data_IF_486860005457
#
_entry.id   IF_486860005457
#
_cell.length_a   1.000
_cell.length_b   1.000
_cell.length_c   1.000
_cell.angle_alpha   90.00
_cell.angle_beta   90.00
_cell.angle_gamma   90.00
#
_symmetry.space_group_name_H-M   'P 1'
#
loop_
_entity.id
_entity.type
_entity.pdbx_description
1 polymer ?
#
# COMPACT_ATOMS: atom_id res chain seq x y z
N UNK A 1 8.39 8.95 0.35
CA UNK A 1 8.63 9.77 -0.41
C UNK A 1 9.09 9.51 -2.13
N UNK A 2 9.15 9.70 -3.27
CA UNK A 2 9.57 9.40 -4.50
C UNK A 2 9.46 10.51 -5.64
N UNK A 3 10.70 11.46 -5.93
CA UNK A 3 10.31 12.58 -6.73
C UNK A 3 11.10 12.14 -7.83
N UNK A 4 10.85 12.74 -9.43
CA UNK A 4 11.12 12.75 -10.85
C UNK A 4 11.83 14.38 -10.73
N UNK A 5 12.46 14.59 -11.80
CA UNK A 5 12.96 15.47 -12.34
C UNK A 5 11.92 15.38 -14.10
N UNK A 6 11.29 15.60 -14.20
CA UNK A 6 10.98 16.00 -16.09
C UNK A 6 11.42 16.51 -16.57
N UNK A 7 11.85 16.77 -17.72
CA UNK A 7 12.49 17.89 -18.70
C UNK A 7 11.37 18.00 -20.24
N UNK A 8 10.83 18.83 -20.30
CA UNK A 8 10.21 18.61 -21.88
C UNK A 8 11.90 19.99 -23.06
N UNK A 9 11.56 19.22 -23.52
CA UNK A 9 12.92 20.07 -24.79
C UNK A 9 11.91 20.69 -25.27
N UNK A 10 12.47 21.92 -25.88
CA UNK A 10 11.74 23.19 -27.01
C UNK A 10 12.70 23.70 -27.14
N UNK A 11 12.43 24.66 -28.19
CA UNK A 11 13.42 25.59 -29.33
C UNK A 11 14.13 26.40 -28.42
N UNK A 12 15.25 26.09 -28.01
CA UNK A 12 16.24 27.19 -27.65
C UNK A 12 16.31 26.72 -25.69
N UNK A 13 16.09 25.66 -25.85
CA UNK A 13 16.22 24.80 -24.30
C UNK A 13 15.60 23.75 -23.79
N UNK A 14 15.10 23.47 -22.26
CA UNK A 14 14.55 22.41 -21.81
C UNK A 14 14.15 23.18 -20.42
N UNK A 15 12.56 22.73 -20.66
CA UNK A 15 11.68 23.37 -19.29
C UNK A 15 11.76 22.21 -18.67
N UNK A 16 11.68 22.27 -17.16
CA UNK A 16 11.89 21.21 -16.36
C UNK A 16 10.53 21.51 -15.06
N UNK A 17 10.23 20.40 -15.25
CA UNK A 17 8.93 20.19 -13.56
C UNK A 17 9.59 18.84 -13.07
N UNK A 18 8.55 18.78 -11.94
CA UNK A 18 9.24 18.07 -10.94
C UNK A 18 7.60 17.38 -10.64
N UNK A 19 7.91 16.11 -10.76
CA UNK A 19 6.64 15.23 -9.74
C UNK A 19 7.06 14.16 -8.75
N UNK A 20 5.92 14.02 -7.79
CA UNK A 20 6.23 13.87 -6.43
C UNK A 20 5.34 12.38 -6.18
N UNK A 21 5.45 11.50 -6.02
CA UNK A 21 4.75 10.25 -5.58
C UNK A 21 4.99 10.16 -3.65
N UNK A 22 3.58 10.46 -2.92
CA UNK A 22 3.50 10.59 -1.70
C UNK A 22 2.65 9.69 -1.38
N UNK A 23 2.87 8.53 -0.16
CA UNK A 23 2.97 7.64 0.63
C UNK A 23 2.02 8.36 1.95
N UNK A 24 0.82 8.69 2.53
CA UNK A 24 0.52 8.77 3.65
C UNK A 24 -0.14 8.30 4.57
N UNK A 25 0.05 7.84 5.45
CA UNK A 25 -0.82 6.70 6.42
C UNK A 25 -0.62 7.13 7.95
N UNK A 26 -1.41 6.27 9.08
CA UNK A 26 -1.63 7.02 10.42
C UNK A 26 -0.44 5.91 11.32
N UNK A 27 -0.18 4.44 10.33
CA UNK A 27 0.38 3.32 11.07
C UNK A 27 -1.09 3.13 12.01
N UNK A 28 -2.27 2.74 11.94
CA UNK A 28 -3.65 2.42 12.95
C UNK A 28 -4.27 1.95 11.24
N UNK A 29 -3.79 1.46 10.52
CA UNK A 29 -4.54 0.78 9.51
C UNK A 29 -5.25 1.59 8.28
N UNK A 30 -4.97 2.82 8.22
CA UNK A 30 -5.23 4.39 6.95
C UNK A 30 -4.28 4.27 6.48
N UNK A 31 -4.26 4.10 4.84
CA UNK A 31 -3.66 4.82 3.68
C UNK A 31 -3.61 5.29 2.19
N UNK A 32 -2.94 6.58 2.13
CA UNK A 32 -3.61 7.24 0.99
C UNK A 32 -2.25 7.44 0.41
N UNK A 33 -2.78 7.49 -1.01
CA UNK A 33 -1.15 7.98 -2.16
C UNK A 33 -2.07 9.45 -2.76
N UNK A 34 -1.24 10.00 -2.80
CA UNK A 34 -1.33 11.28 -3.91
C UNK A 34 0.19 11.57 -5.04
N UNK A 35 -0.07 11.82 -6.10
CA UNK A 35 0.78 12.43 -7.08
C UNK A 35 0.56 13.94 -7.28
N UNK A 36 1.45 14.56 -7.48
CA UNK A 36 2.10 15.78 -7.39
C UNK A 36 2.76 16.16 -8.44
N UNK A 37 2.26 17.36 -9.17
CA UNK A 37 3.21 17.78 -10.55
C UNK A 37 3.31 19.58 -10.26
N UNK A 38 4.41 19.87 -10.85
CA UNK A 38 4.68 21.26 -10.74
C UNK A 38 6.17 21.82 -11.09
N UNK A 39 6.16 22.94 -11.32
CA UNK A 39 7.46 23.47 -11.85
C UNK A 39 8.64 23.54 -10.61
N UNK A 40 8.53 23.48 -9.21
CA UNK A 40 8.92 23.72 -8.52
C UNK A 40 8.58 21.85 -7.11
N UNK A 41 9.67 21.65 -6.49
CA UNK A 41 9.82 20.95 -5.61
C UNK A 41 8.98 20.27 -4.80
N UNK A 42 8.79 22.05 -3.88
CA UNK A 42 8.39 22.01 -3.04
C UNK A 42 6.66 21.96 -3.09
N UNK A 43 6.47 22.69 -4.08
CA UNK A 43 4.83 23.05 -4.52
C UNK A 43 4.25 21.71 -4.92
N UNK A 44 4.97 20.19 -6.02
CA UNK A 44 5.03 19.20 -6.12
C UNK A 44 4.76 18.25 -4.85
N UNK A 45 5.29 18.34 -4.10
CA UNK A 45 5.58 17.56 -2.55
C UNK A 45 4.12 18.06 -2.26
N UNK A 46 3.95 19.17 -2.02
CA UNK A 46 2.55 20.17 -1.18
C UNK A 46 1.55 19.70 -1.88
N UNK A 47 1.13 19.62 -3.05
CA UNK A 47 0.32 18.86 -3.60
C UNK A 47 -0.26 17.59 -3.76
N UNK A 48 1.12 17.37 -3.72
CA UNK A 48 1.41 15.40 -3.45
C UNK A 48 0.45 15.13 -2.14
N UNK A 49 0.73 15.61 -0.82
CA UNK A 49 0.68 14.99 0.26
C UNK A 49 -1.27 15.88 0.54
N UNK A 50 -1.56 16.59 0.11
CA UNK A 50 -2.58 17.59 0.22
C UNK A 50 -3.54 16.14 -0.57
N UNK A 51 -3.21 15.43 -2.05
CA UNK A 51 -4.07 14.35 -2.68
C UNK A 51 -4.25 13.36 -1.87
N UNK A 52 -2.62 12.51 -1.26
CA UNK A 52 -2.67 11.58 -0.16
C UNK A 52 -3.47 11.30 0.69
N UNK A 53 -3.94 12.93 1.45
CA UNK A 53 -4.55 13.05 2.72
C UNK A 53 -5.81 12.79 2.38
N UNK A 54 -6.26 13.58 0.88
CA UNK A 54 -7.74 13.13 0.51
C UNK A 54 -8.46 11.66 0.34
N UNK A 55 -7.47 11.31 -0.08
CA UNK A 55 -7.62 9.42 -0.85
C UNK A 55 -7.10 8.69 0.82
N UNK A 56 -6.78 9.12 1.99
CA UNK A 56 -6.51 8.15 2.69
C UNK A 56 -8.33 7.12 2.86
N UNK A 57 -7.89 5.94 2.78
CA UNK A 57 -8.64 5.03 3.11
C UNK A 57 -8.44 3.79 4.58
N UNK A 58 -9.27 2.77 4.56
CA UNK A 58 -9.14 2.28 6.00
C UNK A 58 -8.94 1.03 5.25
N UNK A 59 -7.43 0.22 5.92
CA UNK A 59 -7.78 -1.03 5.45
C UNK A 59 -7.83 -2.29 6.03
N UNK A 60 -8.25 -3.13 6.09
CA UNK A 60 -8.48 -4.28 6.81
C UNK A 60 -7.20 -5.20 7.30
N UNK A 61 -7.06 -4.96 8.35
CA UNK A 61 -5.73 -5.94 8.91
C UNK A 61 -5.62 -6.76 10.07
N UNK A 62 -5.28 -8.30 10.63
CA UNK A 62 -5.23 -8.80 11.56
C UNK A 62 -3.89 -8.54 12.50
N UNK A 63 -4.05 -8.03 13.36
CA UNK A 63 -3.49 -7.94 14.90
C UNK A 63 -1.92 -7.22 13.82
N UNK A 64 -0.77 -7.39 13.65
CA UNK A 64 0.49 -6.61 13.19
C UNK A 64 0.45 -7.24 11.66
N UNK A 65 -0.19 -8.24 10.95
CA UNK A 65 0.07 -8.79 9.69
C UNK A 65 -0.97 -8.73 8.87
N UNK A 66 -1.52 -9.37 7.82
CA UNK A 66 -2.65 -9.04 6.57
C UNK A 66 -3.72 -10.75 7.24
N UNK A 67 -4.44 -10.33 6.90
CA UNK A 67 -5.62 -11.87 6.97
C UNK A 67 -4.90 -12.82 6.14
N UNK A 68 -5.29 -12.69 4.95
CA UNK A 68 -5.03 -14.00 3.97
C UNK A 68 -3.78 -12.95 2.81
N UNK A 69 -3.61 -14.21 1.87
CA UNK A 69 -2.52 -13.87 0.81
C UNK A 69 -3.51 -13.50 0.20
N UNK A 70 -2.87 -12.11 -0.76
CA UNK A 70 -3.98 -11.54 -2.09
C UNK A 70 -2.92 -11.08 -2.93
N UNK A 71 -3.12 -10.97 -4.00
CA UNK A 71 -2.62 -10.31 -5.62
C UNK A 71 -3.33 -8.98 -5.43
N UNK A 72 -2.80 -7.58 -5.57
CA UNK A 72 -3.12 -6.66 -6.08
C UNK A 72 -2.70 -6.43 -8.02
N UNK A 73 -3.43 -5.59 -8.36
CA UNK A 73 -3.09 -5.37 -9.89
C UNK A 73 -3.23 -3.79 -10.38
N UNK A 74 -2.32 -3.22 -10.69
CA UNK A 74 -3.04 -1.99 -11.08
C UNK A 74 -1.87 -1.48 -12.27
N UNK A 75 -3.29 -1.23 -13.31
CA UNK A 75 -2.23 -0.12 -14.64
C UNK A 75 -1.13 -1.85 -15.07
N UNK A 76 0.00 -1.92 -15.44
CA UNK A 76 0.90 -3.47 -15.76
C UNK A 76 1.64 -3.60 -14.12
N UNK A 77 1.41 -2.99 -12.97
CA UNK A 77 2.11 -3.31 -11.60
C UNK A 77 1.48 -4.33 -11.30
N UNK A 78 2.17 -5.28 -10.63
CA UNK A 78 1.35 -6.93 -9.76
C UNK A 78 1.97 -6.83 -8.37
N UNK A 79 1.18 -6.83 -7.65
CA UNK A 79 1.84 -7.45 -6.27
C UNK A 79 1.56 -8.42 -5.64
N UNK A 80 1.98 -9.54 -5.16
CA UNK A 80 1.89 -10.12 -4.01
C UNK A 80 2.22 -9.80 -2.85
N UNK A 81 0.75 -10.25 -1.81
CA UNK A 81 1.22 -10.12 -0.10
C UNK A 81 0.96 -11.22 0.01
N UNK A 82 1.74 -11.75 1.18
CA UNK A 82 1.65 -12.84 1.95
C UNK A 82 1.23 -12.38 3.88
N UNK A 83 0.55 -13.39 4.31
CA UNK A 83 1.08 -12.79 6.01
C UNK A 83 2.33 -13.80 6.49
N UNK A 84 2.94 -13.32 7.82
CA UNK A 84 3.96 -13.28 7.72
C UNK A 84 4.04 -13.90 9.75
N UNK A 85 4.50 -14.52 10.07
CA UNK A 85 4.86 -14.79 11.45
C UNK A 85 4.93 -13.34 11.92
N UNK A 86 5.45 -13.60 13.38
CA UNK A 86 5.29 -12.37 14.25
C UNK A 86 6.44 -12.96 14.89
N UNK A 87 7.23 -11.19 14.56
CA UNK A 87 8.82 -11.31 14.06
C UNK A 87 9.77 -11.87 12.65
N UNK A 88 9.06 -11.64 11.92
CA UNK A 88 9.32 -12.00 10.50
C UNK A 88 10.00 -10.36 9.79
N UNK A 89 9.21 -9.11 10.69
CA UNK A 89 9.21 -8.36 10.03
C UNK A 89 8.92 -8.40 8.54
N UNK A 90 9.38 -6.82 8.07
CA UNK A 90 8.33 -6.36 6.37
C UNK A 90 9.87 -6.86 5.79
N UNK A 91 9.15 -7.99 4.87
CA UNK A 91 10.25 -8.20 3.36
C UNK A 91 9.62 -7.73 2.01
N UNK A 92 9.80 -6.64 2.20
CA UNK A 92 9.17 -6.19 0.56
C UNK A 92 9.95 -4.63 -0.18
N UNK A 93 9.68 -4.77 -1.52
CA UNK A 93 10.55 -3.85 -1.92
C UNK A 93 10.37 -2.21 -1.94
N UNK A 94 11.33 -1.23 -1.80
CA UNK A 94 10.73 -0.31 -1.23
C UNK A 94 9.54 0.23 -1.95
N UNK A 95 9.02 0.45 -3.08
CA UNK A 95 7.76 1.06 -3.11
C UNK A 95 6.42 0.66 -2.24
N UNK A 96 6.75 -0.88 -2.46
CA UNK A 96 5.36 -1.76 -1.58
C UNK A 96 5.61 -1.27 -0.42
N UNK A 97 7.08 -1.58 0.74
CA UNK A 97 7.34 -1.49 1.85
C UNK A 97 6.77 0.02 2.37
N UNK A 98 7.54 0.99 1.46
CA UNK A 98 6.34 2.37 2.12
C UNK A 98 5.15 2.54 2.16
N UNK A 99 3.87 1.55 1.78
CA UNK A 99 2.91 1.48 2.09
C UNK A 99 2.63 0.86 2.86
N UNK A 100 3.15 -0.23 3.41
CA UNK A 100 2.55 -1.41 4.71
C UNK A 100 3.30 -0.47 5.63
N UNK A 101 4.56 0.33 5.56
CA UNK A 101 4.93 0.37 7.01
C UNK A 101 3.90 1.59 7.13
N UNK A 102 3.55 2.89 6.36
CA UNK A 102 2.31 3.78 6.49
C UNK A 102 0.88 3.17 7.31
N UNK A 103 0.41 1.95 6.74
CA UNK A 103 -0.77 1.61 7.34
C UNK A 103 -0.26 0.96 8.12
N UNK A 104 0.84 0.51 9.01
CA UNK A 104 1.69 0.06 10.55
C UNK A 104 1.50 -1.49 10.34
N UNK A 105 1.72 -2.06 9.39
CA UNK A 105 1.54 -3.46 9.15
C UNK A 105 3.39 -3.80 9.69
N UNK A 106 3.59 -4.42 10.70
CA UNK A 106 4.49 -5.11 11.27
C UNK A 106 5.48 -6.43 10.49
N UNK A 107 4.82 -7.69 10.28
CA UNK A 107 5.13 -8.87 9.66
C UNK A 107 4.32 -8.96 8.32
N UNK A 108 5.02 -8.91 7.23
CA UNK A 108 4.44 -8.96 5.64
C UNK A 108 5.57 -9.70 4.59
N UNK A 109 4.98 -10.61 3.88
CA UNK A 109 6.05 -10.86 2.52
C UNK A 109 5.35 -10.22 1.61
N UNK A 110 6.37 -9.46 0.85
CA UNK A 110 5.39 -9.24 -0.70
C UNK A 110 6.46 -9.32 -1.76
N UNK A 111 5.89 -9.49 -2.81
CA UNK A 111 6.92 -9.60 -4.46
C UNK A 111 6.11 -8.55 -5.38
N UNK A 112 6.90 -7.61 -5.56
CA UNK A 112 6.51 -7.45 -6.98
C UNK A 112 6.64 -8.37 -8.39
N UNK A 113 5.83 -8.69 -9.17
CA UNK A 113 6.07 -9.41 -10.02
C UNK A 113 5.40 -8.89 -11.46
N UNK A 114 5.03 -7.86 -11.79
CA UNK A 114 5.24 -6.82 -12.80
C UNK A 114 5.74 -5.80 -13.08
N UNK A 115 5.64 -4.58 -13.48
CA UNK A 115 5.87 -3.48 -13.50
C UNK A 115 7.11 -2.97 -12.53
N UNK A 116 8.12 -2.40 -12.72
CA UNK A 116 8.90 -2.03 -12.16
C UNK A 116 8.04 -0.35 -11.95
N UNK A 117 7.40 0.30 -12.21
CA UNK A 117 6.77 1.82 -12.39
C UNK A 117 6.59 1.91 -10.98
N UNK A 118 7.30 2.58 -10.24
CA UNK A 118 6.69 2.93 -8.66
C UNK A 118 5.08 3.71 -8.54
N UNK A 119 4.64 4.53 -9.53
CA UNK A 119 2.96 4.64 -9.15
C UNK A 119 2.35 3.52 -9.72
N UNK A 120 2.60 2.75 -10.05
CA UNK A 120 2.16 1.43 -10.85
C UNK A 120 1.82 0.11 -9.22
N UNK A 121 3.28 0.17 -8.91
CA UNK A 121 3.67 -0.78 -7.91
C UNK A 121 2.68 -0.16 -6.78
N UNK A 122 2.60 0.72 -6.34
CA UNK A 122 2.23 1.59 -4.93
C UNK A 122 0.64 1.70 -5.23
N UNK A 123 0.27 2.02 -6.38
CA UNK A 123 -1.31 1.69 -6.26
C UNK A 123 -1.84 0.23 -6.46
N UNK A 124 -1.15 -0.68 -6.91
CA UNK A 124 -1.16 -2.20 -6.79
C UNK A 124 -1.37 -2.84 -5.79
N UNK A 125 -0.11 -2.19 -5.02
CA UNK A 125 -0.25 -2.87 -3.37
C UNK A 125 -1.63 -2.39 -2.34
N UNK A 126 -2.24 -0.84 -2.73
CA UNK A 126 -3.13 -0.95 -2.35
C UNK A 126 -4.61 -1.32 -2.96
N UNK A 127 -5.01 -1.21 -3.98
CA UNK A 127 -5.78 -2.67 -4.49
C UNK A 127 -5.53 -3.86 -4.13
N UNK A 128 -4.38 -4.61 -3.39
CA UNK A 128 -4.32 -5.65 -3.09
C UNK A 128 -4.79 -5.67 -1.40
N UNK A 129 -4.50 -4.57 -0.54
CA UNK A 129 -4.71 -4.14 0.78
C UNK A 129 -6.72 -4.10 0.76
N UNK A 130 -7.08 -3.27 -0.40
CA UNK A 130 -8.61 -3.22 -0.40
C UNK A 130 -9.10 -4.15 -0.75
N UNK A 131 -8.75 -5.32 -1.33
CA UNK A 131 -9.32 -7.17 -1.50
C UNK A 131 -9.02 -7.32 -0.09
N UNK A 132 -8.53 -7.26 1.00
CA UNK A 132 -8.80 -8.17 2.15
C UNK A 132 -10.16 -7.91 2.89
N UNK A 133 -10.45 -9.34 3.07
CA UNK A 133 -11.20 -9.25 4.05
C UNK A 133 -11.18 -10.21 5.19
N UNK A 134 -11.40 -9.61 6.23
CA UNK A 134 -11.59 -10.30 7.51
C UNK A 134 -12.35 -11.21 7.82
N UNK A 135 -12.08 -12.75 8.71
CA UNK A 135 -12.48 -13.70 8.92
C UNK A 135 -14.19 -13.42 9.02
N UNK A 136 -14.57 -12.72 10.06
CA UNK A 136 -15.38 -11.99 10.86
C UNK A 136 -16.74 -11.67 10.01
N UNK A 137 -16.10 -10.39 8.94
CA UNK A 137 -17.10 -10.15 7.72
C UNK A 137 -17.38 -11.14 7.02
N UNK A 138 -16.54 -12.12 6.52
CA UNK A 138 -16.93 -12.85 5.61
C UNK A 138 -18.15 -14.38 6.66
N UNK A 139 -18.01 -14.64 7.56
CA UNK A 139 -18.40 -15.42 8.17
C UNK A 139 -20.35 -14.73 8.68
N UNK A 140 -20.14 -13.39 9.06
CA UNK A 140 -21.77 -12.76 8.95
C UNK A 140 -22.33 -12.55 7.51
N UNK A 141 -21.73 -12.35 6.40
CA UNK A 141 -22.11 -12.47 5.14
C UNK A 141 -22.61 -14.05 5.01
N UNK A 142 -22.02 -14.92 5.02
CA UNK A 142 -22.22 -16.45 5.00
C UNK A 142 -23.50 -16.82 6.05
N UNK A 143 -23.55 -15.88 6.96
CA UNK A 143 -24.69 -16.18 8.17
C UNK A 143 -24.36 -17.15 9.09
N UNK A 144 -23.09 -17.60 9.21
CA UNK A 144 -22.46 -18.86 9.82
C UNK A 144 -22.48 -17.63 11.58
N UNK A 145 -22.73 -17.77 12.70
CA UNK A 145 -22.62 -17.49 13.98
C UNK A 145 -20.77 -17.96 13.88
N UNK A 146 -19.97 -17.08 14.20
CA UNK A 146 -18.66 -17.21 14.48
C UNK A 146 -18.74 -18.32 15.43
N UNK A 147 -17.93 -19.55 15.46
CA UNK A 147 -17.55 -20.67 16.24
C UNK A 147 -16.03 -20.22 17.10
N UNK A 148 -16.20 -19.48 18.59
CA UNK A 148 -14.73 -19.30 19.49
C UNK A 148 -13.53 -20.15 18.66
N UNK A 149 -13.10 -19.92 18.06
CA UNK A 149 -11.54 -21.07 17.45
C UNK A 149 -10.69 -20.93 19.01
N UNK A 150 -10.84 -20.95 20.07
CA UNK A 150 -10.48 -21.05 21.28
C UNK A 150 -10.48 -22.54 21.70
N UNK A 151 -10.23 -23.39 21.20
CA UNK A 151 -10.72 -24.64 22.22
C UNK A 151 -10.19 -26.31 21.19
N UNK A 152 -8.63 -25.97 20.66
CA UNK A 152 -8.23 -27.08 20.33
C UNK A 152 -7.06 -27.22 20.29
N UNK A 153 -6.22 -26.38 21.40
CA UNK A 153 -4.74 -26.41 21.48
C UNK A 153 -4.32 -26.53 22.97
N UNK A 154 -4.91 -27.62 23.47
CA UNK A 154 -4.60 -27.91 24.34
C UNK A 154 -5.28 -29.36 24.97
N UNK A 155 -5.27 -30.30 24.44
CA UNK A 155 -5.35 -31.71 24.22
C UNK A 155 -3.91 -32.78 23.67
N UNK A 156 -3.12 -32.54 24.09
CA UNK A 156 -1.99 -33.87 24.63
C UNK A 156 -0.82 -33.37 24.73
#
# INVERSE_FOLDING_TARGET
MFINRCAKVVKGGRRFSFSALIVAGDHDGQVGVGFGKANEVAEAIRKASEAARKSMEKMSLHENTIPHETIGEFGGGRVLLRPASPGTGVIAGGGVRAVVEAVGIRDVLAKSLGSSNHANVVKATIAALKSLRRKDEIFKVRGIKGGDGKAAAQAT
#
